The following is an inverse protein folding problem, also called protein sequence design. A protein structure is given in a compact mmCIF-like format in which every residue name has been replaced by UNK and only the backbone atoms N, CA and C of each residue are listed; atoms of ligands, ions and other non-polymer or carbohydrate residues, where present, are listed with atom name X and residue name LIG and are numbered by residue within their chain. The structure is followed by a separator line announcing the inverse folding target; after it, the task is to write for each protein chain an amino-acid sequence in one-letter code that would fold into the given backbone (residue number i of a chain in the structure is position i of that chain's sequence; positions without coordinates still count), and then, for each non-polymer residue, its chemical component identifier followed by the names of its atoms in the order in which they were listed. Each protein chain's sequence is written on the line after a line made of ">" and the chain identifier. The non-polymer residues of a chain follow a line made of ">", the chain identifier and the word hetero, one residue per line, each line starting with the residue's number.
data_IF_627647666106
#
_entry.id   IF_627647666106
#
_cell.length_a   1.000
_cell.length_b   1.000
_cell.length_c   1.000
_cell.angle_alpha   90.00
_cell.angle_beta   90.00
_cell.angle_gamma   90.00
#
_symmetry.space_group_name_H-M   'P 1'
#
loop_
_entity.id
_entity.type
_entity.pdbx_description
1 polymer ?
#
# COMPACT_ATOMS: atom_id res chain seq x y z
N UNK A 1 29.02 14.49 1.16
CA UNK A 1 29.37 16.00 1.35
C UNK A 1 29.45 16.10 3.06
N UNK A 2 30.00 17.12 3.57
CA UNK A 2 30.20 17.27 5.11
C UNK A 2 29.03 17.67 5.61
N UNK A 3 28.16 16.86 6.29
CA UNK A 3 26.81 17.15 7.30
C UNK A 3 26.96 18.29 8.32
N UNK A 4 27.07 19.46 7.72
CA UNK A 4 26.52 20.82 8.46
C UNK A 4 24.95 20.52 8.79
N UNK A 5 25.45 20.89 10.55
CA UNK A 5 24.34 20.81 11.51
C UNK A 5 22.75 21.28 11.16
N UNK A 6 22.76 22.26 10.39
CA UNK A 6 21.19 22.84 9.18
C UNK A 6 20.78 21.40 8.44
N UNK A 7 21.92 20.83 8.13
CA UNK A 7 21.52 19.64 6.74
C UNK A 7 21.02 18.78 8.21
N UNK A 8 21.10 18.55 8.96
CA UNK A 8 20.90 17.35 9.77
C UNK A 8 18.90 17.17 10.13
N UNK A 9 18.70 18.63 10.46
CA UNK A 9 17.66 19.20 11.10
C UNK A 9 16.48 19.06 9.78
N UNK A 10 17.46 19.31 8.68
CA UNK A 10 16.59 19.11 7.47
C UNK A 10 16.14 17.69 7.03
N UNK A 11 17.32 17.04 6.80
CA UNK A 11 16.88 15.29 6.89
C UNK A 11 16.37 14.89 7.71
N UNK A 12 16.20 15.08 8.98
CA UNK A 12 15.50 14.20 9.94
C UNK A 12 13.61 15.21 9.64
N UNK A 13 13.66 16.54 9.36
CA UNK A 13 12.21 17.06 9.08
C UNK A 13 11.71 16.78 7.71
N UNK A 14 12.52 16.01 6.58
CA UNK A 14 12.42 15.36 5.74
C UNK A 14 12.13 13.88 5.71
N UNK A 15 12.65 13.47 6.38
CA UNK A 15 12.61 11.79 6.71
C UNK A 15 11.22 11.57 7.35
N UNK A 16 10.66 12.81 8.22
CA UNK A 16 9.51 12.32 9.37
C UNK A 16 8.38 12.70 8.33
N UNK A 17 8.71 13.95 7.26
CA UNK A 17 7.33 13.75 6.56
C UNK A 17 7.17 12.50 5.60
N UNK A 18 8.42 12.26 4.76
CA UNK A 18 8.70 10.93 3.97
C UNK A 18 8.01 9.55 4.96
N UNK A 19 8.32 9.73 6.19
CA UNK A 19 7.38 8.25 6.96
C UNK A 19 5.97 8.54 7.13
N UNK A 20 5.29 10.07 7.38
CA UNK A 20 4.17 10.15 7.41
C UNK A 20 3.57 10.38 6.05
N UNK A 21 4.10 10.21 4.88
CA UNK A 21 3.54 10.41 3.11
C UNK A 21 3.67 8.46 3.23
N UNK A 22 4.52 8.10 3.80
CA UNK A 22 4.99 6.37 3.08
C UNK A 22 3.68 5.25 4.26
N UNK A 23 3.42 5.89 5.14
CA UNK A 23 2.50 4.90 6.19
C UNK A 23 0.96 4.43 5.85
N UNK A 24 -0.03 5.50 4.84
CA UNK A 24 -0.91 4.84 4.29
C UNK A 24 -0.39 4.60 3.05
N UNK A 25 0.50 4.39 2.69
CA UNK A 25 1.10 4.01 0.88
C UNK A 25 1.50 2.59 0.95
N UNK A 26 2.04 2.26 2.31
CA UNK A 26 2.50 1.12 2.64
C UNK A 26 1.60 0.05 2.79
N UNK A 27 0.79 0.71 3.90
CA UNK A 27 -0.60 0.05 3.81
C UNK A 27 -1.11 -0.35 3.25
N UNK A 28 -1.80 0.44 2.04
CA UNK A 28 -2.53 0.28 0.93
C UNK A 28 -2.06 -0.56 0.14
N UNK A 29 -0.24 -0.36 -0.11
CA UNK A 29 -0.20 -1.35 -1.58
C UNK A 29 0.17 -2.92 -0.45
N UNK A 30 0.26 -3.08 0.57
CA UNK A 30 0.24 -4.44 1.32
C UNK A 30 -1.28 -5.05 1.09
N UNK A 31 -1.85 -4.20 1.39
CA UNK A 31 -3.63 -5.04 0.90
C UNK A 31 -3.41 -5.19 -0.30
N UNK A 32 -3.17 -4.52 -1.02
CA UNK A 32 -3.39 -4.92 -2.55
C UNK A 32 -2.58 -6.09 -2.76
N UNK A 33 -1.73 -5.89 -2.51
CA UNK A 33 -0.48 -7.11 -2.82
C UNK A 33 -0.88 -8.61 -1.89
N UNK A 34 -1.81 -8.88 -1.11
CA UNK A 34 -2.45 -9.62 -0.27
C UNK A 34 -3.89 -10.26 -0.83
N UNK A 35 -4.31 -9.33 -1.48
CA UNK A 35 -6.24 -9.39 -1.49
C UNK A 35 -6.55 -10.51 -2.19
N UNK A 36 -5.11 -11.22 -3.22
CA UNK A 36 -6.08 -12.80 -3.75
C UNK A 36 -6.13 -13.87 -2.78
N UNK A 37 -5.67 -13.95 -1.95
CA UNK A 37 -5.57 -14.20 -0.74
C UNK A 37 -6.57 -14.82 0.27
N UNK A 38 -7.59 -13.12 -0.19
CA UNK A 38 -9.03 -13.16 0.77
C UNK A 38 -9.07 -12.42 1.89
N UNK A 39 -10.10 -12.62 2.27
CA UNK A 39 -10.23 -11.09 3.04
C UNK A 39 -9.57 -11.51 4.63
N UNK A 40 -9.44 -12.46 4.90
CA UNK A 40 -8.57 -13.12 6.21
C UNK A 40 -6.89 -12.61 6.57
N UNK A 41 -6.74 -12.77 5.12
CA UNK A 41 -5.23 -12.10 5.07
C UNK A 41 -4.92 -11.04 4.71
N UNK A 42 -5.65 -10.25 4.73
CA UNK A 42 -5.59 -8.96 4.50
C UNK A 42 -4.91 -7.77 5.49
N UNK A 43 -4.90 -8.25 6.69
CA UNK A 43 -4.39 -7.36 8.36
C UNK A 43 -2.76 -8.45 7.69
N UNK A 44 -2.33 -9.46 7.53
CA UNK A 44 -1.32 -9.96 7.12
C UNK A 44 -0.26 -9.10 6.21
N UNK A 45 -0.97 -8.77 4.97
CA UNK A 45 -0.46 -7.90 3.70
C UNK A 45 -0.47 -6.63 4.13
N UNK A 46 -1.14 -6.10 5.08
CA UNK A 46 -1.06 -4.19 5.41
C UNK A 46 0.52 -4.59 6.61
N UNK A 47 0.32 -5.81 7.53
CA UNK A 47 1.72 -5.70 7.93
C UNK A 47 3.10 -5.66 7.55
N UNK A 48 2.89 -6.75 6.31
CA UNK A 48 4.21 -7.05 5.30
C UNK A 48 4.43 -5.89 4.65
N UNK A 49 3.36 -5.12 4.11
CA UNK A 49 3.73 -3.79 3.06
C UNK A 49 4.49 -2.95 4.10
N UNK A 50 4.17 -2.49 5.69
CA UNK A 50 4.73 -1.51 6.34
C UNK A 50 6.11 -2.07 6.94
N UNK A 51 5.91 -3.64 7.07
CA UNK A 51 7.42 -3.98 6.87
C UNK A 51 8.65 -3.60 5.90
N UNK A 52 7.91 -3.87 5.14
CA UNK A 52 8.57 -3.75 3.27
C UNK A 52 8.74 -2.29 3.20
N UNK A 53 8.20 -1.07 3.80
CA UNK A 53 8.26 0.02 3.74
C UNK A 53 10.01 0.63 4.76
N UNK A 54 9.82 -0.10 5.71
CA UNK A 54 10.96 0.04 7.16
C UNK A 54 11.88 -0.56 6.49
N UNK A 55 12.16 -1.66 6.22
CA UNK A 55 13.16 -2.42 5.91
C UNK A 55 14.23 -2.11 4.73
N UNK A 56 12.40 -1.31 3.67
CA UNK A 56 13.64 -1.55 2.15
C UNK A 56 13.84 0.29 2.24
N UNK A 57 13.36 0.76 3.40
CA UNK A 57 13.31 1.91 3.38
C UNK A 57 15.09 2.77 3.81
N UNK A 58 15.21 1.89 5.16
CA UNK A 58 16.43 1.50 5.94
C UNK A 58 17.75 1.04 5.03
N UNK A 59 17.44 -0.04 4.28
CA UNK A 59 18.37 -0.46 3.93
C UNK A 59 18.68 0.41 2.40
N UNK A 60 17.80 0.75 1.45
CA UNK A 60 18.39 1.75 0.75
C UNK A 60 19.23 2.67 0.81
N UNK A 61 18.13 3.57 2.31
CA UNK A 61 18.82 4.46 2.93
C UNK A 61 20.76 4.12 3.59
N UNK A 62 20.79 3.18 3.85
CA UNK A 62 22.32 2.74 4.64
C UNK A 62 22.98 2.61 3.10
N UNK A 63 22.86 1.61 2.03
CA UNK A 63 23.67 0.58 1.19
C UNK A 63 23.39 1.83 -0.35
N UNK A 64 22.28 2.73 -0.55
CA UNK A 64 21.93 3.32 -1.53
C UNK A 64 22.81 4.42 -2.11
N UNK A 65 22.90 4.85 -3.07
CA UNK A 65 23.50 5.45 -4.22
C UNK A 65 22.84 7.46 -4.41
N UNK A 66 21.68 7.12 -3.68
CA UNK A 66 21.07 9.22 -3.73
C UNK A 66 20.44 9.16 -2.52
N UNK A 67 21.01 10.40 -2.35
CA UNK A 67 20.80 11.15 -0.82
C UNK A 67 19.61 11.00 -0.31
N UNK A 68 19.00 11.81 -1.48
CA UNK A 68 17.19 12.14 -0.63
C UNK A 68 16.29 11.17 -1.31
N UNK A 69 16.71 9.95 -1.88
CA UNK A 69 16.14 9.09 -2.37
C UNK A 69 15.06 8.19 -1.33
N UNK A 70 13.48 8.15 -1.39
CA UNK A 70 12.73 7.32 -0.46
C UNK A 70 12.12 6.27 -1.23
N UNK A 71 12.43 4.81 -0.78
CA UNK A 71 12.38 3.77 -1.12
C UNK A 71 11.20 3.10 -0.04
N UNK A 72 10.50 2.21 -0.92
CA UNK A 72 9.47 1.46 -0.38
C UNK A 72 8.50 1.04 -1.61
N UNK A 73 7.44 -0.15 -0.86
CA UNK A 73 6.80 -0.66 -2.47
C UNK A 73 6.27 0.66 -2.69
N UNK A 74 5.86 0.20 -3.90
CA UNK A 74 5.47 1.23 -4.91
C UNK A 74 4.42 0.40 -5.86
N UNK A 75 3.46 0.93 -6.50
CA UNK A 75 2.02 0.55 -7.23
C UNK A 75 2.79 -0.36 -8.22
N UNK A 76 3.57 0.09 -9.34
CA UNK A 76 4.12 -0.97 -10.27
C UNK A 76 4.66 -2.34 -9.29
N UNK A 77 4.98 -2.24 -8.45
CA UNK A 77 5.92 -3.56 -7.80
C UNK A 77 4.93 -3.80 -7.26
N UNK A 78 3.67 -3.57 -6.28
CA UNK A 78 2.30 -4.09 -5.67
C UNK A 78 1.88 -5.05 -7.18
N UNK A 79 1.19 -3.62 -7.94
CA UNK A 79 0.94 -5.11 -9.20
C UNK A 79 1.42 -6.41 -9.37
N UNK A 80 2.75 -6.23 -9.88
CA UNK A 80 3.72 -7.44 -9.76
C UNK A 80 3.63 -8.64 -8.81
N UNK A 81 3.45 -8.25 -7.67
CA UNK A 81 3.19 -8.61 -6.21
C UNK A 81 1.85 -9.36 -6.01
N UNK A 82 0.73 -8.79 -6.45
CA UNK A 82 -0.75 -9.17 -6.46
C UNK A 82 -0.72 -10.13 -7.64
N UNK A 83 -0.02 -9.73 -8.58
CA UNK A 83 -0.35 -11.12 -10.00
C UNK A 83 0.28 -12.41 -10.07
N UNK A 84 1.90 -12.34 -8.66
CA UNK A 84 2.50 -13.47 -8.45
C UNK A 84 1.63 -14.34 -7.64
N UNK A 85 1.05 -13.34 -6.13
CA UNK A 85 0.48 -14.22 -5.29
C UNK A 85 -0.94 -14.57 -6.34
N UNK A 86 -1.93 -14.38 -7.03
CA UNK A 86 -2.89 -14.76 -7.57
C UNK A 86 -2.20 -15.67 -8.07
N UNK A 87 -1.28 -16.43 -8.80
CA UNK A 87 -1.09 -16.98 -9.82
C UNK A 87 -0.36 -18.54 -8.87
N UNK A 88 0.10 -17.94 -7.74
CA UNK A 88 0.28 -19.08 -6.57
C UNK A 88 -0.83 -19.67 -6.01
N UNK A 89 -2.13 -18.79 -5.40
CA UNK A 89 -2.89 -19.31 -4.98
C UNK A 89 -4.09 -19.31 -5.92
N UNK A 90 -3.90 -19.65 -7.36
CA UNK A 90 -4.09 -20.17 -8.27
C UNK A 90 -4.17 -21.81 -8.55
N UNK A 91 -3.13 -21.93 -8.35
CA UNK A 91 -2.17 -23.42 -8.64
C UNK A 91 -2.02 -24.31 -6.99
N UNK A 92 -1.88 -23.64 -5.72
CA UNK A 92 -1.71 -24.45 -4.92
C UNK A 92 -2.70 -24.29 -3.49
N UNK A 93 -3.84 -23.73 -3.97
CA UNK A 93 -4.86 -23.01 -2.99
C UNK A 93 -4.01 -22.06 -1.91
N UNK A 94 -4.72 -21.63 -1.20
CA UNK A 94 -4.65 -20.40 -0.21
C UNK A 94 -3.51 -20.49 0.86
N UNK A 95 -2.96 -21.33 0.68
CA UNK A 95 -2.09 -21.75 1.75
C UNK A 95 -0.74 -20.52 1.88
N UNK A 96 -1.17 -19.56 3.20
CA UNK A 96 -0.45 -19.00 3.40
C UNK A 96 1.40 -18.69 3.76
N UNK A 97 1.97 -20.00 4.72
CA UNK A 97 3.19 -20.32 4.42
C UNK A 97 3.95 -20.35 2.98
N UNK A 98 3.12 -20.77 2.11
CA UNK A 98 3.21 -21.18 1.16
C UNK A 98 3.81 -20.14 0.24
N UNK A 99 2.80 -18.88 0.06
CA UNK A 99 2.91 -18.08 -0.51
C UNK A 99 3.41 -16.60 0.25
N UNK A 100 3.83 -17.01 1.51
CA UNK A 100 4.91 -15.81 2.20
C UNK A 100 6.52 -16.41 1.38
N UNK A 101 6.29 -17.68 2.16
CA UNK A 101 8.02 -18.39 1.61
C UNK A 101 8.53 -17.96 -0.11
N UNK A 102 7.20 -18.06 -0.70
CA UNK A 102 7.46 -17.90 -2.46
C UNK A 102 8.19 -16.31 -2.41
N UNK A 103 7.02 -15.87 -1.82
CA UNK A 103 7.36 -14.00 -2.25
C UNK A 103 8.54 -13.89 -1.46
N UNK A 104 9.28 -14.47 -0.69
CA UNK A 104 10.67 -14.20 0.19
C UNK A 104 11.57 -14.44 -0.37
N UNK A 105 11.46 -15.46 -1.50
CA UNK A 105 12.22 -15.81 -2.64
C UNK A 105 12.47 -15.28 -3.98
N UNK A 106 10.84 -14.70 -4.14
CA UNK A 106 10.82 -13.44 -5.03
C UNK A 106 11.38 -12.39 -5.39
N UNK A 107 11.49 -12.21 -3.72
CA UNK A 107 11.84 -10.32 -3.55
C UNK A 107 13.43 -10.53 -3.52
N UNK A 108 13.89 -11.83 -2.44
CA UNK A 108 14.92 -12.17 -2.48
C UNK A 108 15.88 -12.16 -3.81
N UNK A 109 15.45 -12.98 -4.48
CA UNK A 109 16.01 -13.11 -5.89
C UNK A 109 16.06 -11.97 -7.11
N UNK A 110 14.89 -11.00 -6.90
CA UNK A 110 14.78 -9.96 -7.65
C UNK A 110 16.05 -9.04 -6.82
N UNK A 111 16.58 -8.85 -5.73
CA UNK A 111 17.06 -7.65 -4.69
C UNK A 111 18.58 -8.26 -5.44
N UNK A 112 18.74 -9.55 -5.47
CA UNK A 112 20.05 -10.35 -5.84
C UNK A 112 20.28 -9.79 -7.53
N UNK A 113 19.38 -9.62 -8.41
CA UNK A 113 19.36 -9.23 -9.84
C UNK A 113 19.28 -8.06 -10.04
N UNK A 114 18.71 -7.16 -9.28
CA UNK A 114 19.04 -5.86 -8.52
C UNK A 114 20.67 -5.66 -8.29
N UNK A 115 21.06 -6.13 -7.37
CA UNK A 115 22.67 -5.83 -6.98
C UNK A 115 23.39 -6.50 -8.74
N UNK A 116 23.27 -7.30 -9.19
CA UNK A 116 24.22 -7.40 -10.03
C UNK A 116 24.24 -6.73 -11.58
N UNK A 117 22.80 -6.31 -11.68
CA UNK A 117 22.44 -5.15 -12.48
C UNK A 117 23.04 -3.50 -12.34
N UNK A 118 23.45 -3.65 -10.90
CA UNK A 118 23.76 -2.55 -10.47
C UNK A 118 25.45 -2.18 -10.69
N UNK A 119 25.95 -3.01 -10.35
CA UNK A 119 27.66 -4.13 -10.56
C UNK A 119 27.90 -3.92 -11.76
N UNK A 120 26.75 -4.51 -12.50
CA UNK A 120 27.53 -4.49 -14.15
C UNK A 120 27.13 -2.99 -14.78
N UNK A 121 27.38 -1.88 -14.26
CA UNK A 121 26.59 -0.54 -14.42
C UNK A 121 25.40 -0.36 -15.32
N UNK A 122 24.44 -1.52 -14.92
CA UNK A 122 23.34 -1.08 -15.58
C UNK A 122 22.00 0.23 -15.26
N UNK A 123 22.54 0.00 -14.51
CA UNK A 123 21.88 1.76 -13.92
C UNK A 123 22.07 2.91 -15.10
N UNK A 124 22.76 2.80 -16.12
CA UNK A 124 23.01 3.48 -17.17
C UNK A 124 21.97 2.96 -18.31
N UNK A 125 21.40 1.89 -18.70
CA UNK A 125 20.35 1.60 -19.38
C UNK A 125 19.06 2.19 -19.16
N UNK A 126 18.67 3.10 -18.20
CA UNK A 126 17.35 3.69 -17.78
C UNK A 126 17.51 5.04 -18.06
N UNK A 127 18.98 5.01 -18.85
CA UNK A 127 18.33 6.74 -20.08
C UNK A 127 17.77 6.57 -21.39
N UNK A 128 17.78 5.30 -21.65
CA UNK A 128 17.56 4.71 -23.22
C UNK A 128 16.24 4.46 -23.07
N UNK A 129 15.24 4.11 -22.04
CA UNK A 129 14.17 4.12 -22.31
C UNK A 129 13.03 5.31 -22.82
N UNK A 130 12.86 4.87 -23.71
CA UNK A 130 11.40 5.60 -24.56
C UNK A 130 10.74 6.40 -23.30
N UNK A 131 10.61 7.90 -23.33
CA UNK A 131 9.67 8.01 -22.86
C UNK A 131 7.96 7.82 -23.00
N UNK A 132 7.27 7.17 -24.17
CA UNK A 132 5.98 6.75 -24.29
C UNK A 132 6.41 5.76 -24.04
N UNK A 133 7.09 4.15 -23.35
CA UNK A 133 7.05 3.16 -22.87
C UNK A 133 7.07 3.32 -21.63
N UNK A 134 7.75 4.52 -20.98
CA UNK A 134 7.56 4.97 -19.10
C UNK A 134 6.25 5.61 -19.01
N UNK A 135 5.29 5.80 -20.04
CA UNK A 135 4.12 7.08 -19.62
C UNK A 135 3.08 5.65 -19.82
N UNK A 136 3.40 4.97 -21.16
CA UNK A 136 2.60 3.44 -21.37
C UNK A 136 2.30 2.49 -20.10
N UNK A 137 3.27 2.05 -19.60
CA UNK A 137 3.72 1.47 -18.30
C UNK A 137 2.58 2.22 -16.79
N UNK A 138 3.03 3.51 -16.67
CA UNK A 138 2.52 3.99 -15.65
C UNK A 138 1.27 4.08 -15.55
N UNK A 139 0.78 4.32 -16.63
CA UNK A 139 -1.22 5.24 -17.07
C UNK A 139 -1.56 3.57 -17.26
N UNK A 140 -1.48 2.30 -17.73
CA UNK A 140 -1.56 1.19 -17.43
C UNK A 140 -1.52 0.54 -15.79
N UNK A 141 -0.62 0.56 -14.98
CA UNK A 141 -0.48 0.56 -13.73
C UNK A 141 -1.75 1.72 -12.73
N UNK A 142 -1.83 2.73 -13.71
CA UNK A 142 -2.74 3.56 -12.57
C UNK A 142 -4.35 3.12 -13.05
N UNK A 143 -4.78 2.45 -14.14
CA UNK A 143 -5.87 1.84 -14.36
C UNK A 143 -5.93 0.39 -13.95
N UNK A 144 -5.03 -0.40 -13.28
CA UNK A 144 -5.38 -1.89 -12.91
C UNK A 144 -5.61 -1.25 -11.48
N UNK A 145 -4.84 -0.40 -11.09
CA UNK A 145 -5.15 -0.22 -9.69
C UNK A 145 -6.60 0.40 -9.09
N UNK A 146 -6.93 1.52 -10.13
CA UNK A 146 -8.22 2.20 -10.13
C UNK A 146 -9.31 0.98 -10.23
N UNK A 147 -9.23 0.17 -11.28
CA UNK A 147 -10.34 -1.30 -11.27
C UNK A 147 -10.23 -1.90 -10.16
N UNK A 148 -9.10 -2.02 -9.38
CA UNK A 148 -8.69 -3.15 -8.29
C UNK A 148 -9.67 -2.52 -7.06
N UNK A 149 -9.72 -1.10 -7.01
CA UNK A 149 -10.92 -0.48 -6.39
C UNK A 149 -11.94 -0.34 -6.33
N UNK A 150 -12.56 -0.60 -7.24
CA UNK A 150 -14.11 -0.52 -7.87
C UNK A 150 -14.54 -1.63 -6.31
N UNK A 151 -13.89 -2.92 -6.35
CA UNK A 151 -15.27 -3.51 -5.34
C UNK A 151 -14.71 -3.41 -3.88
N UNK A 152 -13.34 -2.73 -3.13
CA UNK A 152 -13.42 -1.96 -1.94
C UNK A 152 -14.31 -1.25 -1.52
N UNK A 153 -14.50 -0.14 -2.97
CA UNK A 153 -15.47 1.06 -2.66
C UNK A 153 -16.31 1.20 -2.44
N UNK A 154 -17.01 -0.19 -3.51
CA UNK A 154 -18.85 -0.76 -3.35
C UNK A 154 -19.14 -1.18 -2.05
N UNK A 155 -18.23 -1.80 -1.26
CA UNK A 155 -17.91 -2.28 -0.21
C UNK A 155 -18.25 -4.39 -0.74
N UNK A 156 -17.62 -4.62 -1.91
CA UNK A 156 -17.69 -6.03 -2.39
C UNK A 156 -17.04 -6.84 -2.02
N UNK A 157 -17.40 -7.97 -1.41
CA UNK A 157 -16.19 -8.81 -0.89
C UNK A 157 -15.54 -10.25 -2.15
N UNK A 158 -16.97 -10.17 -2.75
CA UNK A 158 -16.45 -11.39 -3.57
C UNK A 158 -16.58 -11.08 -5.01
N UNK A 159 -17.76 -11.89 -5.85
CA UNK A 159 -17.76 -11.88 -6.97
C UNK A 159 -19.12 -10.83 -7.68
N UNK A 160 -18.87 -10.39 -8.95
CA UNK A 160 -20.18 -9.48 -9.21
C UNK A 160 -21.23 -10.52 -9.59
N UNK A 161 -21.97 -10.76 -8.31
CA UNK A 161 -23.21 -11.83 -9.14
C UNK A 161 -24.14 -12.18 -7.08
N UNK A 162 -23.73 -11.43 -6.63
CA UNK A 162 -24.88 -11.60 -4.77
C UNK A 162 -25.78 -10.43 -4.92
N UNK A 163 -25.96 -9.24 -6.01
CA UNK A 163 -26.91 -8.58 -5.50
C UNK A 163 -25.74 -7.40 -4.84
N UNK A 164 -26.54 -5.94 -4.46
CA UNK A 164 -26.09 -5.20 -3.66
C UNK A 164 -25.52 -5.84 -2.18
N UNK A 165 -24.28 -5.60 -1.65
CA UNK A 165 -23.63 -6.09 -0.63
C UNK A 165 -24.60 -5.06 0.69
N UNK A 166 -25.30 -5.75 1.93
CA UNK A 166 -25.29 -4.39 2.98
C UNK A 166 -24.30 -3.33 3.27
N UNK A 167 -23.18 -3.87 3.49
CA UNK A 167 -21.81 -2.85 3.57
C UNK A 167 -21.66 -1.94 2.43
N UNK A 168 -22.72 -1.92 1.21
CA UNK A 168 -22.16 -0.93 0.13
C UNK A 168 -22.50 0.50 0.38
N UNK A 169 -23.23 0.61 1.24
CA UNK A 169 -23.60 2.13 1.71
C UNK A 169 -22.92 2.57 2.59
N UNK A 170 -22.51 1.65 3.82
CA UNK A 170 -21.48 2.33 4.48
C UNK A 170 -20.33 2.26 3.91
N UNK A 171 -19.95 1.78 2.82
CA UNK A 171 -18.97 1.41 2.31
C UNK A 171 -18.87 2.96 0.91
N UNK A 172 -19.53 2.95 0.44
CA UNK A 172 -19.87 4.22 -0.31
C UNK A 172 -19.85 5.51 0.13
N UNK A 173 -20.42 5.66 1.74
CA UNK A 173 -20.05 6.72 2.34
C UNK A 173 -18.51 7.53 2.43
N UNK A 174 -17.84 5.70 3.14
CA UNK A 174 -16.69 6.02 3.98
C UNK A 174 -15.95 6.94 3.06
N UNK A 175 -15.56 6.00 1.39
CA UNK A 175 -14.92 6.10 0.30
C UNK A 175 -14.98 7.60 -0.32
N UNK A 176 -16.86 8.09 -0.36
CA UNK A 176 -17.07 9.42 -0.82
C UNK A 176 -16.39 10.36 0.23
N UNK A 177 -16.73 10.24 1.72
CA UNK A 177 -16.30 11.15 2.60
C UNK A 177 -14.60 10.98 2.78
N UNK A 178 -14.08 9.86 2.44
CA UNK A 178 -12.69 10.15 2.30
C UNK A 178 -11.74 10.45 1.03
N UNK A 179 -12.60 10.82 -0.46
CA UNK A 179 -12.37 11.14 -1.32
C UNK A 179 -12.63 13.10 -1.54
N UNK A 180 -13.52 13.21 -1.17
CA UNK A 180 -13.88 14.90 -0.43
C UNK A 180 -12.93 15.07 0.68
N UNK A 181 -12.32 14.59 1.73
CA UNK A 181 -11.36 14.82 2.62
C UNK A 181 -10.04 15.36 1.60
N UNK A 182 -9.41 14.64 0.92
CA UNK A 182 -8.25 14.41 0.13
C UNK A 182 -8.51 15.60 -1.17
N UNK A 183 -9.45 15.90 -1.41
CA UNK A 183 -9.87 17.17 -2.79
C UNK A 183 -9.74 18.22 -1.45
N UNK A 184 -10.80 18.10 -0.80
CA UNK A 184 -10.71 19.69 0.01
C UNK A 184 -9.40 19.98 0.33
N UNK A 185 -8.57 18.96 1.39
CA UNK A 185 -7.60 19.04 1.49
C UNK A 185 -6.70 20.14 1.27
N UNK A 186 -6.30 19.16 -0.50
CA UNK A 186 -5.10 19.79 -1.36
C UNK A 186 -5.36 21.14 -2.09
N UNK A 187 -6.95 21.38 -1.88
CA UNK A 187 -7.39 22.36 -2.47
C UNK A 187 -7.13 23.72 -1.88
N UNK A 188 -7.85 23.26 0.06
CA UNK A 188 -6.82 24.68 0.97
C UNK A 188 -5.68 24.36 0.66
N UNK A 189 -4.93 23.36 1.29
CA UNK A 189 -3.19 23.52 1.10
C UNK A 189 -2.96 24.25 0.11
N UNK A 190 -3.16 23.76 -1.19
CA UNK A 190 -2.81 24.90 -2.14
C UNK A 190 -3.02 26.61 -2.32
N UNK A 191 -4.54 26.50 -1.84
CA UNK A 191 -5.12 27.89 -1.51
C UNK A 191 -4.37 28.78 -0.83
N UNK A 192 -3.87 28.22 0.31
CA UNK A 192 -3.21 28.82 1.82
C UNK A 192 -1.72 28.70 1.78
N UNK A 193 -1.14 28.14 0.83
CA UNK A 193 0.53 28.02 0.62
C UNK A 193 1.20 27.16 2.15
N UNK A 194 -0.18 26.46 2.68
CA UNK A 194 0.41 26.20 4.01
C UNK A 194 0.78 24.49 3.41
N UNK A 195 2.40 24.22 4.31
CA UNK A 195 3.13 23.13 3.77
C UNK A 195 2.83 22.00 4.82
N UNK A 196 1.28 21.88 5.49
CA UNK A 196 0.93 20.24 6.66
C UNK A 196 0.52 19.75 5.45
N UNK A 197 0.03 18.76 6.57
CA UNK A 197 0.15 17.25 6.48
C UNK A 197 -0.22 16.93 5.26
N UNK A 198 0.37 15.76 4.86
CA UNK A 198 0.00 15.01 3.44
C UNK A 198 -1.86 14.54 2.99
N UNK A 199 -2.44 15.15 1.91
CA UNK A 199 -3.36 14.95 1.84
C UNK A 199 -4.14 13.47 1.78
N UNK A 200 -3.09 12.56 1.28
CA UNK A 200 -3.68 11.19 1.98
C UNK A 200 -3.87 10.91 3.44
N UNK A 201 -3.47 11.58 4.22
CA UNK A 201 -3.51 11.16 5.68
C UNK A 201 -4.60 11.87 6.37
N UNK A 202 -5.02 13.03 5.79
CA UNK A 202 -6.21 14.12 5.71
C UNK A 202 -7.59 12.53 5.08
N UNK A 203 -7.43 12.23 4.37
CA UNK A 203 -8.35 11.32 4.03
C UNK A 203 -8.47 10.14 4.65
N UNK A 204 -7.27 9.44 4.85
CA UNK A 204 -7.58 8.32 6.34
C UNK A 204 -7.91 8.49 7.17
N UNK A 205 -7.57 9.53 8.00
CA UNK A 205 -8.30 9.91 9.18
C UNK A 205 -9.83 10.09 9.36
N UNK A 206 -10.59 10.72 8.13
CA UNK A 206 -11.68 11.30 8.12
C UNK A 206 -12.46 9.60 7.19
N UNK A 207 -11.72 9.25 6.42
CA UNK A 207 -12.36 7.81 6.40
C UNK A 207 -12.64 7.18 7.65
N UNK A 208 -11.55 6.83 8.11
CA UNK A 208 -11.56 6.11 9.57
C UNK A 208 -12.62 6.47 10.37
N UNK A 209 -12.59 7.89 10.99
CA UNK A 209 -13.97 8.74 11.68
C UNK A 209 -15.17 8.39 11.33
N UNK A 210 -15.53 8.58 10.13
CA UNK A 210 -16.94 8.39 9.24
C UNK A 210 -17.23 7.17 9.36
N UNK A 211 -16.27 5.72 9.24
CA UNK A 211 -16.63 4.60 9.83
C UNK A 211 -17.08 3.84 10.74
N UNK A 212 -16.35 5.15 12.07
CA UNK A 212 -16.65 5.01 13.22
C UNK A 212 -18.22 5.12 13.70
N UNK A 213 -18.27 6.24 12.83
CA UNK A 213 -19.63 7.24 12.94
C UNK A 213 -20.78 6.11 13.15
N UNK A 214 -20.20 5.71 11.61
CA UNK A 214 -21.37 4.68 11.48
C UNK A 214 -21.78 3.67 11.81
N UNK A 215 -20.45 2.74 12.08
CA UNK A 215 -20.64 1.78 13.53
C UNK A 215 -21.28 2.23 14.54
N UNK A 216 -21.03 3.27 15.32
CA UNK A 216 -21.99 3.76 16.56
C UNK A 216 -23.65 4.55 16.40
N UNK A 217 -23.59 4.84 14.64
CA UNK A 217 -24.91 4.57 14.42
C UNK A 217 -25.70 3.17 14.08
N UNK A 218 -25.10 2.15 14.12
CA UNK A 218 -25.57 0.76 13.51
C UNK A 218 -25.67 0.69 12.36
N UNK A 219 -25.32 1.66 11.37
CA UNK A 219 -25.04 1.66 9.74
C UNK A 219 -24.20 0.47 9.45
N UNK A 220 -22.99 0.46 10.20
CA UNK A 220 -22.29 -0.49 9.83
C UNK A 220 -21.75 -1.77 11.20
N UNK A 221 -21.25 -2.73 11.09
CA UNK A 221 -20.33 -3.65 12.05
C UNK A 221 -19.60 -2.89 12.84
N UNK A 222 -19.86 -2.98 14.05
CA UNK A 222 -18.57 -2.61 14.95
C UNK A 222 -17.63 -3.50 14.70
N UNK A 223 -17.67 -4.89 15.13
CA UNK A 223 -16.78 -6.16 15.20
C UNK A 223 -15.72 -6.43 13.87
N UNK A 224 -14.46 -6.51 14.12
CA UNK A 224 -13.95 -6.56 13.00
C UNK A 224 -13.46 -7.88 12.62
N UNK A 225 -14.13 -8.94 13.08
CA UNK A 225 -14.27 -9.97 12.54
C UNK A 225 -15.57 -10.49 11.54
N UNK A 226 -15.25 -10.78 10.28
CA UNK A 226 -16.18 -10.95 8.94
C UNK A 226 -16.72 -9.64 8.64
N UNK A 227 -15.85 -8.44 9.03
CA UNK A 227 -16.36 -7.19 8.34
C UNK A 227 -15.76 -7.10 6.89
N UNK A 228 -16.48 -7.00 5.85
CA UNK A 228 -16.18 -6.48 4.54
C UNK A 228 -15.32 -5.30 4.35
N UNK A 229 -15.48 -4.77 5.65
CA UNK A 229 -15.00 -2.30 5.29
C UNK A 229 -14.00 -2.72 6.71
N UNK A 230 -13.46 -3.50 7.05
CA UNK A 230 -12.23 -3.78 8.06
C UNK A 230 -11.17 -4.48 7.20
N UNK A 231 -9.55 -4.07 7.38
CA UNK A 231 -8.63 -5.02 6.99
C UNK A 231 -8.86 -6.50 8.13
N UNK A 232 -9.44 -6.60 8.45
CA UNK A 232 -9.54 -8.05 9.40
C UNK A 232 -8.56 -8.06 10.97
N UNK A 233 -9.00 -8.95 11.26
CA UNK A 233 -7.99 -9.40 12.76
C UNK A 233 -6.87 -9.21 12.71
N UNK A 234 -5.68 -8.77 13.82
CA UNK A 234 -4.93 -9.16 13.87
C UNK A 234 -4.47 -10.65 13.82
N UNK A 235 -3.51 -11.42 13.31
CA UNK A 235 -3.29 -12.83 13.79
C UNK A 235 -2.44 -13.18 15.24
N UNK A 236 -3.05 -13.55 15.87
CA UNK A 236 -2.73 -14.09 16.93
C UNK A 236 -1.63 -14.99 17.39
N UNK A 237 -0.53 -14.41 17.86
CA UNK A 237 0.50 -15.05 17.62
C UNK A 237 0.57 -16.37 19.02
N UNK A 238 -0.53 -16.74 19.75
CA UNK A 238 -0.54 -17.78 20.42
C UNK A 238 -1.36 -18.48 19.37
N UNK A 239 -1.90 -18.74 18.34
CA UNK A 239 -2.85 -19.70 17.41
C UNK A 239 -2.00 -19.88 16.21
N UNK A 240 -0.70 -19.21 15.92
CA UNK A 240 0.31 -18.93 15.08
C UNK A 240 1.39 -20.55 15.15
N UNK A 241 1.53 -20.96 16.34
CA UNK A 241 2.39 -21.95 17.36
C UNK A 241 1.46 -23.60 16.96
N UNK A 242 0.51 -23.37 16.29
CA UNK A 242 -0.06 -24.62 15.44
C UNK A 242 -0.01 -24.80 14.15
N UNK A 243 0.85 -24.21 13.52
CA UNK A 243 1.75 -24.44 12.22
C UNK A 243 2.81 -25.49 12.28
#
# INVERSE_FOLDING_TARGET
>A
MPHDRASRLGDLYGGLTAAVVALPLGLAFGVAAFAPLGPDHVSTGAMVGLLGCIITGFLAALLGGTPTQVTGPTGPMTVVVTAFVASIVASHESDLPLVLASLAIMVATGGIVEILIGVLGGGRLVKVIPYPVVAGFMNGIAIIIVLGQVKPALGISGDYGGGIPESAVPAGLVCLMTVLAIIISRHYAARHEIKALPSSLVGLVVGFATYQLLAASGLAAASAAGNPLLIGTIPNPSTASRI
#
